data_IF_493408475600
#
_entry.id   IF_493408475600
#
_cell.length_a   1.000
_cell.length_b   1.000
_cell.length_c   1.000
_cell.angle_alpha   90.00
_cell.angle_beta   90.00
_cell.angle_gamma   90.00
#
_symmetry.space_group_name_H-M   'P 1'
#
loop_
_entity.id
_entity.type
_entity.pdbx_description
1 polymer ?
#
# COMPACT_ATOMS: atom_id res chain seq x y z
N UNK A 1 5.95 -13.61 44.35
CA UNK A 1 6.20 -14.93 43.19
C UNK A 1 5.01 -13.36 42.21
N UNK A 2 5.94 -14.32 40.44
CA UNK A 2 5.82 -13.08 39.92
C UNK A 2 4.11 -13.19 39.15
N UNK A 3 3.27 -12.81 39.22
CA UNK A 3 1.88 -12.29 38.74
C UNK A 3 1.81 -13.46 37.54
N UNK A 4 1.19 -14.24 37.10
CA UNK A 4 0.14 -14.86 35.97
C UNK A 4 0.20 -14.69 34.57
N UNK A 5 0.30 -13.00 34.59
CA UNK A 5 0.08 -12.48 33.40
C UNK A 5 1.63 -12.19 32.46
N UNK A 6 2.56 -12.65 33.25
CA UNK A 6 4.07 -12.22 33.24
C UNK A 6 4.61 -13.37 31.92
N UNK A 7 3.82 -14.74 32.83
CA UNK A 7 4.07 -16.11 32.71
C UNK A 7 3.54 -16.11 31.05
N UNK A 8 2.29 -15.74 30.68
CA UNK A 8 1.65 -15.92 29.40
C UNK A 8 2.60 -15.49 28.23
N UNK A 9 3.49 -14.26 28.49
CA UNK A 9 4.31 -13.26 27.50
C UNK A 9 5.29 -14.49 27.10
N UNK A 10 5.92 -15.27 27.67
CA UNK A 10 6.89 -16.25 27.48
C UNK A 10 6.89 -17.45 27.02
N UNK A 11 5.91 -17.95 27.23
CA UNK A 11 4.84 -19.07 26.69
C UNK A 11 5.38 -19.62 25.42
N UNK A 12 5.17 -18.41 24.18
CA UNK A 12 5.38 -18.85 23.20
C UNK A 12 7.17 -19.52 22.76
N UNK A 13 7.92 -18.47 23.64
CA UNK A 13 9.39 -18.21 23.48
C UNK A 13 9.51 -19.93 24.45
N UNK A 14 8.88 -20.66 25.25
CA UNK A 14 9.33 -21.72 25.93
C UNK A 14 8.80 -22.42 24.90
N UNK A 15 7.79 -22.76 24.22
CA UNK A 15 7.25 -23.88 23.92
C UNK A 15 8.21 -23.66 21.85
N UNK A 16 9.07 -22.41 21.76
CA UNK A 16 9.82 -22.43 20.70
C UNK A 16 11.37 -23.05 21.32
N UNK A 17 11.63 -22.86 22.61
CA UNK A 17 12.69 -23.50 23.34
C UNK A 17 12.43 -25.11 23.55
N UNK A 18 11.27 -25.76 23.89
CA UNK A 18 10.50 -27.00 23.88
C UNK A 18 10.57 -27.82 22.59
N UNK A 19 10.47 -27.34 21.38
CA UNK A 19 10.27 -27.25 20.33
C UNK A 19 11.97 -27.68 19.52
N UNK A 20 12.30 -26.72 20.05
CA UNK A 20 13.92 -27.17 19.28
C UNK A 20 14.83 -27.99 20.06
N UNK A 21 14.33 -27.84 21.22
CA UNK A 21 15.08 -29.65 21.89
C UNK A 21 14.59 -30.43 21.63
N UNK A 22 13.36 -31.12 20.84
CA UNK A 22 12.79 -31.91 20.96
C UNK A 22 13.38 -32.51 19.15
N UNK A 23 13.57 -31.41 18.56
CA UNK A 23 14.63 -31.43 16.96
C UNK A 23 15.52 -31.53 17.38
N UNK A 24 16.47 -31.44 17.98
CA UNK A 24 18.05 -31.85 18.19
C UNK A 24 17.82 -33.93 18.94
N UNK A 25 17.28 -34.06 19.20
CA UNK A 25 17.13 -35.18 19.51
C UNK A 25 18.06 -36.38 18.76
N UNK A 26 18.08 -36.22 17.24
CA UNK A 26 19.04 -36.74 16.21
C UNK A 26 20.17 -36.14 16.07
N UNK A 27 20.36 -34.72 16.47
CA UNK A 27 22.45 -34.79 16.69
C UNK A 27 22.67 -35.61 17.02
N UNK A 28 23.07 -37.08 16.69
CA UNK A 28 24.06 -38.32 16.95
C UNK A 28 25.20 -37.24 17.86
N UNK A 29 25.32 -37.58 19.05
CA UNK A 29 26.64 -36.70 20.13
C UNK A 29 27.39 -38.13 19.91
N UNK A 30 27.94 -37.92 18.38
CA UNK A 30 28.83 -39.30 18.47
C UNK A 30 29.54 -39.37 19.69
N UNK A 31 29.59 -40.14 20.65
CA UNK A 31 30.31 -40.42 21.73
C UNK A 31 32.21 -40.34 21.03
N UNK A 32 32.82 -39.37 21.87
CA UNK A 32 33.97 -39.08 21.68
C UNK A 32 34.88 -40.74 21.96
N UNK A 33 34.89 -41.81 21.25
CA UNK A 33 35.21 -42.62 21.70
C UNK A 33 36.84 -42.52 20.97
N UNK A 34 37.87 -42.18 21.86
CA UNK A 34 39.34 -41.93 21.74
C UNK A 34 39.74 -43.12 20.90
N UNK A 35 39.05 -44.55 20.41
CA UNK A 35 40.40 -45.29 19.73
C UNK A 35 39.11 -45.86 18.52
N UNK A 36 38.26 -44.27 17.86
CA UNK A 36 38.23 -44.58 16.54
C UNK A 36 39.13 -43.93 15.48
N UNK A 37 39.93 -44.78 14.83
CA UNK A 37 40.76 -43.99 13.57
C UNK A 37 39.24 -43.65 13.05
N UNK A 38 39.15 -41.84 12.80
CA UNK A 38 38.27 -41.10 12.86
C UNK A 38 38.07 -41.54 10.91
N UNK A 39 37.12 -42.02 11.04
CA UNK A 39 36.11 -41.61 9.30
C UNK A 39 35.82 -40.68 9.11
N UNK A 40 37.10 -39.44 9.31
CA UNK A 40 37.27 -38.83 8.84
C UNK A 40 38.33 -38.39 7.73
N UNK A 41 37.40 -38.15 5.86
CA UNK A 41 38.12 -38.51 5.08
C UNK A 41 39.46 -37.79 5.37
N UNK A 42 40.65 -38.50 4.67
CA UNK A 42 42.05 -38.31 4.62
C UNK A 42 42.29 -37.05 4.01
N UNK A 43 41.72 -36.59 2.95
CA UNK A 43 41.07 -35.25 2.36
C UNK A 43 39.63 -34.05 3.48
N UNK A 44 40.40 -33.15 3.80
CA UNK A 44 39.72 -32.33 4.01
C UNK A 44 38.49 -32.41 3.06
N UNK A 45 37.07 -31.52 3.39
CA UNK A 45 36.15 -31.32 2.26
C UNK A 45 36.59 -30.14 1.82
N UNK A 46 36.74 -30.22 0.41
CA UNK A 46 36.80 -28.69 -0.38
C UNK A 46 35.43 -27.81 -0.18
N UNK A 47 36.50 -26.93 0.60
CA UNK A 47 36.34 -25.50 0.98
C UNK A 47 35.23 -25.04 -0.17
N UNK A 48 34.26 -25.27 -0.58
CA UNK A 48 33.44 -24.49 -1.41
C UNK A 48 33.53 -22.97 -1.04
N UNK A 49 34.07 -22.38 -2.60
CA UNK A 49 33.99 -20.83 -2.84
C UNK A 49 32.80 -20.20 -2.56
N UNK A 50 32.05 -20.60 -1.52
CA UNK A 50 30.91 -19.76 -2.09
C UNK A 50 30.79 -17.90 -1.98
N UNK A 51 30.74 -17.77 -3.07
CA UNK A 51 30.37 -16.21 -3.56
C UNK A 51 29.81 -15.69 -2.11
N UNK A 52 30.00 -14.16 -1.54
CA UNK A 52 29.73 -14.11 -0.65
C UNK A 52 28.25 -13.16 -1.10
N UNK A 53 27.41 -13.25 -0.28
CA UNK A 53 26.00 -13.78 -0.04
C UNK A 53 25.83 -11.64 -0.14
N UNK A 54 24.97 -10.89 -1.34
CA UNK A 54 24.69 -9.53 -1.37
C UNK A 54 24.52 -8.93 -0.39
N UNK A 55 24.95 -7.95 0.20
CA UNK A 55 24.98 -6.93 1.70
C UNK A 55 23.80 -5.79 1.20
N UNK A 56 22.40 -5.90 1.79
CA UNK A 56 21.47 -5.22 1.66
C UNK A 56 22.02 -3.63 2.61
N UNK A 57 22.25 -2.90 1.91
CA UNK A 57 22.44 -1.62 2.61
C UNK A 57 21.85 -0.74 2.60
N UNK A 58 20.68 -0.78 2.48
CA UNK A 58 19.15 0.13 2.18
C UNK A 58 18.78 -0.44 3.66
N UNK A 59 19.26 -1.44 4.57
CA UNK A 59 18.87 -2.19 5.76
C UNK A 59 19.79 -1.38 7.13
N UNK A 60 21.31 -1.28 6.61
CA UNK A 60 21.98 -1.17 7.62
C UNK A 60 22.29 0.50 7.47
N UNK A 61 21.91 1.03 6.88
CA UNK A 61 21.83 2.51 6.88
C UNK A 61 20.55 3.43 7.05
N UNK A 62 19.60 2.16 7.48
CA UNK A 62 18.08 2.61 8.07
C UNK A 62 17.34 3.65 6.70
N UNK A 63 17.92 3.85 5.60
CA UNK A 63 16.82 4.35 4.73
C UNK A 63 15.85 3.58 4.15
N UNK A 64 14.42 4.46 4.26
CA UNK A 64 13.04 4.01 3.58
C UNK A 64 12.54 4.96 2.25
N UNK A 65 11.72 4.27 1.52
CA UNK A 65 11.53 5.05 0.19
C UNK A 65 10.45 6.11 1.06
N UNK A 66 10.23 7.40 0.77
CA UNK A 66 9.29 8.76 0.88
C UNK A 66 9.88 9.46 2.34
N UNK A 67 11.60 8.85 2.41
CA UNK A 67 12.61 9.47 3.53
C UNK A 67 12.98 10.76 2.86
N UNK A 68 13.24 12.15 3.49
CA UNK A 68 14.09 13.05 3.21
C UNK A 68 15.56 13.01 2.92
N UNK A 69 16.53 12.79 1.88
CA UNK A 69 17.92 12.67 1.77
C UNK A 69 18.21 13.81 0.87
N UNK A 70 20.08 13.90 1.69
CA UNK A 70 20.92 14.50 0.76
C UNK A 70 21.93 14.03 -0.05
N UNK A 71 22.33 14.58 -1.28
CA UNK A 71 23.17 13.84 -1.85
C UNK A 71 24.27 14.11 -1.24
N UNK A 72 25.32 13.41 -1.02
CA UNK A 72 26.76 13.71 -0.36
C UNK A 72 27.78 13.70 -1.27
N UNK A 73 28.04 12.97 -2.46
CA UNK A 73 28.81 12.90 -3.55
C UNK A 73 28.17 12.27 -4.69
N UNK A 74 28.50 13.01 -6.25
CA UNK A 74 28.49 13.16 -7.37
C UNK A 74 28.17 14.63 -8.18
N UNK A 75 27.79 14.39 -9.44
CA UNK A 75 27.50 15.42 -9.72
C UNK A 75 26.45 16.49 -8.90
N UNK A 76 25.62 16.19 -8.23
CA UNK A 76 24.45 16.91 -7.43
C UNK A 76 24.61 17.22 -5.88
N UNK A 77 26.06 16.85 -6.04
CA UNK A 77 26.46 16.73 -4.42
C UNK A 77 25.80 18.26 -3.82
N UNK A 78 25.05 18.31 -2.50
CA UNK A 78 24.60 18.71 -1.38
C UNK A 78 23.07 19.27 -1.75
N UNK A 79 22.24 18.96 -3.40
CA UNK A 79 21.06 19.28 -2.99
C UNK A 79 20.23 17.97 -2.33
N UNK A 80 19.55 18.25 -1.93
CA UNK A 80 18.15 17.83 -1.36
C UNK A 80 17.24 16.99 -2.10
N UNK A 81 16.37 15.76 -2.01
CA UNK A 81 15.12 15.31 -2.67
C UNK A 81 14.62 14.29 -1.58
N UNK A 82 13.73 13.55 -2.28
CA UNK A 82 12.87 12.26 -1.11
C UNK A 82 13.31 11.30 -2.05
N UNK A 83 13.32 10.28 -1.79
CA UNK A 83 13.52 8.40 -1.94
C UNK A 83 12.24 8.57 -2.63
N UNK A 84 12.25 8.36 -3.73
CA UNK A 84 11.18 7.20 -4.81
C UNK A 84 10.79 6.35 -4.80
N UNK A 85 12.39 5.65 -5.26
CA UNK A 85 12.53 4.13 -5.05
C UNK A 85 13.52 3.73 -4.69
N UNK A 86 13.42 2.56 -3.90
CA UNK A 86 15.17 1.30 -3.65
C UNK A 86 15.34 0.34 -4.51
N UNK A 87 16.16 0.18 -5.26
CA UNK A 87 16.31 -0.54 -6.01
C UNK A 87 17.73 -1.90 -5.44
N UNK A 88 17.50 -2.95 -4.34
CA UNK A 88 17.75 -3.31 -3.23
C UNK A 88 18.91 -4.40 -4.11
N UNK A 89 18.82 -4.73 -5.03
CA UNK A 89 19.32 -5.66 -5.28
C UNK A 89 20.88 -4.74 -6.12
N UNK A 90 21.10 -3.37 -6.04
CA UNK A 90 21.57 -3.17 -6.76
C UNK A 90 22.25 -1.91 -5.87
N UNK A 91 22.14 -1.71 -4.51
CA UNK A 91 22.18 -0.94 -3.60
C UNK A 91 21.76 0.52 -3.51
N UNK A 92 21.00 0.66 -4.93
CA UNK A 92 20.80 2.23 -5.43
C UNK A 92 19.62 2.62 -5.13
N UNK A 93 19.23 3.69 -5.28
CA UNK A 93 17.71 4.94 -4.64
C UNK A 93 17.79 5.93 -6.08
N UNK A 94 16.75 5.85 -5.82
CA UNK A 94 16.25 7.08 -7.33
C UNK A 94 15.19 8.19 -6.50
N UNK A 95 16.49 9.37 -6.57
CA UNK A 95 15.70 10.50 -5.75
C UNK A 95 15.25 11.79 -6.15
N UNK A 96 14.11 12.02 -5.65
CA UNK A 96 13.38 13.39 -6.42
C UNK A 96 14.04 14.28 -7.19
N UNK A 97 14.43 14.73 -8.47
CA UNK A 97 15.24 15.73 -9.12
C UNK A 97 16.79 16.15 -9.21
N UNK A 98 17.26 14.54 -8.41
CA UNK A 98 18.58 14.24 -8.26
C UNK A 98 19.37 13.63 -9.47
N UNK A 99 20.42 13.65 -9.84
CA UNK A 99 21.44 12.79 -10.98
C UNK A 99 20.70 12.68 -12.20
N UNK A 100 19.87 13.49 -12.60
CA UNK A 100 19.02 13.90 -14.01
C UNK A 100 20.00 13.43 -15.24
N UNK A 101 19.16 12.72 -15.81
CA UNK A 101 19.67 12.31 -17.06
C UNK A 101 18.73 12.31 -18.34
N UNK A 102 19.28 13.41 -19.38
CA UNK A 102 18.36 13.10 -20.79
C UNK A 102 18.17 11.85 -21.54
N UNK A 103 17.17 11.25 -21.89
CA UNK A 103 17.13 10.05 -22.55
C UNK A 103 16.36 10.12 -23.34
N UNK A 104 16.28 9.51 -24.79
CA UNK A 104 15.58 9.86 -26.09
C UNK A 104 14.41 8.54 -25.46
N UNK A 105 13.03 8.89 -25.61
CA UNK A 105 11.99 8.03 -25.56
C UNK A 105 11.38 8.07 -27.09
N UNK A 106 11.31 6.79 -27.19
CA UNK A 106 10.57 6.62 -28.78
C UNK A 106 9.38 6.78 -28.27
N UNK A 107 8.65 7.52 -28.76
CA UNK A 107 7.09 7.56 -28.80
C UNK A 107 6.48 6.15 -29.41
N UNK A 108 5.56 5.40 -28.80
CA UNK A 108 4.94 4.06 -29.35
C UNK A 108 3.98 5.22 -30.42
N UNK A 109 3.81 4.49 -31.68
CA UNK A 109 2.34 5.20 -32.48
C UNK A 109 1.11 5.25 -31.83
N UNK A 110 0.89 5.88 -32.11
CA UNK A 110 -0.59 6.61 -31.44
C UNK A 110 -1.93 6.16 -31.44
N UNK A 111 -1.69 5.04 -31.85
CA UNK A 111 -2.98 4.09 -31.76
C UNK A 111 -3.01 3.16 -31.19
N UNK A 112 -2.30 2.92 -29.61
CA UNK A 112 -2.76 2.07 -29.10
C UNK A 112 -2.83 2.72 -27.49
N UNK A 113 -2.52 4.29 -27.31
CA UNK A 113 -2.17 4.32 -26.29
C UNK A 113 -3.77 5.18 -25.26
N UNK A 114 -4.56 4.07 -25.01
CA UNK A 114 -5.92 4.86 -24.18
C UNK A 114 -5.62 6.49 -23.94
N UNK A 115 -6.63 7.30 -24.15
CA UNK A 115 -6.67 8.76 -24.48
C UNK A 115 -6.87 9.10 -22.74
N UNK A 116 -6.66 8.33 -21.70
CA UNK A 116 -7.53 8.59 -20.61
C UNK A 116 -6.54 8.72 -19.26
N UNK A 117 -5.28 8.71 -19.56
CA UNK A 117 -3.70 8.50 -18.87
C UNK A 117 -3.07 10.07 -19.40
N UNK A 118 -3.78 10.91 -20.50
CA UNK A 118 -3.06 12.42 -20.53
C UNK A 118 -3.65 13.44 -20.15
N UNK A 119 -3.56 14.35 -19.31
CA UNK A 119 -3.78 15.20 -18.55
C UNK A 119 -4.15 16.33 -20.28
N UNK A 120 -5.30 16.88 -19.73
CA UNK A 120 -5.58 17.71 -21.01
C UNK A 120 -4.43 18.78 -21.28
N UNK A 121 -4.00 19.32 -22.52
CA UNK A 121 -3.20 20.47 -22.32
C UNK A 121 -1.83 20.02 -22.76
N UNK A 122 -1.31 18.84 -22.49
CA UNK A 122 0.20 17.96 -23.16
C UNK A 122 0.84 18.10 -24.51
N UNK A 123 1.17 19.61 -24.80
CA UNK A 123 1.88 19.69 -26.44
C UNK A 123 2.62 17.73 -26.37
N UNK A 124 2.45 17.48 -27.72
CA UNK A 124 3.48 16.35 -27.78
C UNK A 124 4.66 16.12 -26.91
N UNK A 125 5.25 15.17 -26.35
CA UNK A 125 6.64 15.54 -25.79
C UNK A 125 7.33 15.51 -26.69
N UNK A 126 8.45 16.51 -26.84
CA UNK A 126 9.83 16.24 -27.46
C UNK A 126 10.25 14.78 -27.27
N UNK A 127 10.85 14.23 -27.97
CA UNK A 127 11.58 12.74 -27.90
C UNK A 127 12.68 12.54 -26.88
N UNK A 128 13.16 13.73 -26.25
CA UNK A 128 14.40 13.92 -25.69
C UNK A 128 13.18 14.29 -23.78
N UNK A 129 13.68 13.46 -23.07
CA UNK A 129 12.51 13.15 -21.03
C UNK A 129 13.77 13.41 -20.92
N UNK A 130 13.83 14.12 -19.66
CA UNK A 130 15.03 14.46 -18.44
C UNK A 130 14.45 13.02 -17.62
N UNK A 131 14.92 12.23 -16.93
CA UNK A 131 14.85 11.54 -15.95
C UNK A 131 15.26 11.20 -14.88
N UNK A 132 15.07 10.70 -13.74
CA UNK A 132 15.98 10.43 -12.40
C UNK A 132 16.51 9.41 -12.82
N UNK A 133 18.31 8.99 -12.61
CA UNK A 133 19.10 8.02 -12.16
C UNK A 133 19.15 7.81 -10.91
N UNK A 134 19.51 6.24 -10.92
CA UNK A 134 20.02 5.92 -9.65
C UNK A 134 21.12 6.72 -8.98
N UNK A 135 21.25 6.31 -7.31
CA UNK A 135 22.44 6.96 -6.87
C UNK A 135 22.30 5.81 -6.01
N UNK A 136 24.24 5.40 -5.84
CA UNK A 136 24.45 4.34 -4.65
C UNK A 136 24.08 5.04 -3.56
N UNK A 137 23.68 4.17 -2.27
CA UNK A 137 22.97 4.28 -1.33
C UNK A 137 24.46 5.15 -0.14
N UNK A 138 25.55 4.93 -0.24
CA UNK A 138 26.82 5.64 0.34
C UNK A 138 26.54 6.87 0.13
N UNK A 139 26.29 7.38 -1.29
CA UNK A 139 26.77 8.54 -1.65
C UNK A 139 25.16 9.81 -1.00
N UNK A 140 24.25 8.91 0.04
CA UNK A 140 23.08 9.69 0.40
C UNK A 140 22.84 9.40 1.56
N UNK A 141 22.57 10.16 2.02
CA UNK A 141 22.25 10.72 4.04
C UNK A 141 21.40 11.16 4.00
N UNK A 142 20.30 10.71 5.04
CA UNK A 142 18.62 10.76 5.78
C UNK A 142 19.29 12.22 6.24
N UNK A 143 18.09 13.34 6.01
CA UNK A 143 18.53 14.77 6.10
C UNK A 143 17.73 14.61 7.74
N UNK A 144 18.00 15.56 8.67
CA UNK A 144 17.85 15.77 10.18
C UNK A 144 16.48 16.48 9.88
N UNK A 145 15.47 16.69 10.92
CA UNK A 145 14.31 17.54 10.37
C UNK A 145 14.69 18.63 10.87
N UNK A 146 15.39 18.48 12.25
CA UNK A 146 16.11 20.14 13.15
C UNK A 146 16.72 20.64 12.34
N UNK A 147 18.12 20.17 12.30
CA UNK A 147 19.28 21.18 11.57
C UNK A 147 19.38 20.97 10.27
N UNK A 148 18.27 19.95 9.60
CA UNK A 148 18.97 19.95 8.18
C UNK A 148 20.04 19.63 7.49
N UNK A 149 20.76 19.24 7.96
CA UNK A 149 22.35 18.46 7.58
C UNK A 149 22.09 16.81 7.52
N UNK A 150 22.96 16.76 7.24
CA UNK A 150 23.13 15.18 6.33
C UNK A 150 23.37 14.26 7.82
N UNK A 151 22.87 13.61 8.12
CA UNK A 151 22.91 12.65 9.51
C UNK A 151 22.94 10.97 9.07
N UNK A 152 23.27 10.28 10.10
CA UNK A 152 23.11 8.77 10.74
C UNK A 152 21.95 8.21 11.18
N UNK A 153 21.64 7.56 10.90
CA UNK A 153 20.53 7.07 11.88
C UNK A 153 20.58 5.86 12.38
N UNK A 154 20.06 5.79 13.37
CA UNK A 154 20.32 4.44 14.72
C UNK A 154 18.87 4.36 14.73
N UNK A 155 18.57 2.95 15.42
CA UNK A 155 17.33 2.58 15.95
C UNK A 155 17.45 2.20 17.57
N UNK A 156 15.99 2.88 18.39
CA UNK A 156 16.41 2.69 19.37
C UNK A 156 14.54 2.50 19.84
N UNK A 157 14.47 1.91 20.98
CA UNK A 157 13.29 1.56 21.81
C UNK A 157 12.85 2.61 22.19
N UNK A 158 11.31 3.02 22.10
CA UNK A 158 10.60 4.25 22.94
C UNK A 158 10.28 3.66 23.87
N UNK A 159 10.01 4.29 24.87
CA UNK A 159 9.17 4.07 26.71
C UNK A 159 7.67 3.04 26.07
N UNK A 160 7.38 3.36 25.28
CA UNK A 160 6.32 2.59 25.02
C UNK A 160 6.12 1.30 24.29
N UNK A 161 7.77 0.88 24.10
CA UNK A 161 7.88 -0.33 23.08
C UNK A 161 8.05 -0.24 21.39
N UNK A 162 8.06 1.00 21.41
CA UNK A 162 7.75 1.38 19.81
C UNK A 162 9.11 0.93 19.02
N UNK A 163 9.77 0.90 18.23
CA UNK A 163 11.24 0.88 17.35
C UNK A 163 11.58 2.09 16.75
N UNK A 164 11.61 3.31 16.86
CA UNK A 164 11.87 4.48 16.42
C UNK A 164 13.32 5.06 15.64
N UNK A 165 13.51 5.58 14.91
CA UNK A 165 14.75 5.96 14.05
C UNK A 165 14.87 6.99 14.72
N UNK A 166 15.97 7.22 15.16
CA UNK A 166 16.53 8.64 15.97
C UNK A 166 17.85 9.18 15.19
N UNK A 167 17.74 10.51 15.22
CA UNK A 167 18.80 10.81 14.53
C UNK A 167 20.26 10.95 14.73
N UNK A 168 21.41 10.85 14.42
CA UNK A 168 22.50 10.93 15.75
C UNK A 168 22.83 12.61 15.74
N UNK A 169 22.61 13.53 15.23
CA UNK A 169 23.10 14.49 15.62
C UNK A 169 21.89 15.49 16.49
N UNK A 170 20.88 15.06 16.13
CA UNK A 170 19.84 16.18 17.05
C UNK A 170 19.03 15.25 17.98
N UNK A 171 19.74 13.94 18.10
CA UNK A 171 18.90 12.99 18.68
C UNK A 171 17.34 12.77 19.12
N UNK A 172 16.96 13.63 17.41
CA UNK A 172 15.36 13.59 17.02
C UNK A 172 14.64 11.95 16.67
N UNK A 173 13.50 12.15 17.10
CA UNK A 173 12.65 10.96 16.90
C UNK A 173 12.57 10.97 14.89
N UNK A 174 12.67 10.38 14.23
CA UNK A 174 12.62 10.03 12.78
C UNK A 174 11.45 9.05 12.57
N UNK A 175 9.99 9.14 12.78
CA UNK A 175 9.23 8.14 12.24
C UNK A 175 9.16 7.50 10.88
N UNK A 176 8.81 6.07 10.83
CA UNK A 176 8.56 5.16 9.23
C UNK A 176 8.14 6.32 8.73
N UNK A 177 8.76 6.70 6.98
CA UNK A 177 7.66 7.38 6.27
C UNK A 177 6.90 6.20 5.52
N UNK A 178 5.43 7.21 5.31
CA UNK A 178 4.40 6.19 5.17
C UNK A 178 4.66 6.00 3.64
N UNK A 179 4.14 4.41 3.54
CA UNK A 179 4.42 3.99 2.50
C UNK A 179 3.63 4.28 0.88
N UNK A 180 3.74 4.59 -0.02
CA UNK A 180 2.69 4.59 -0.89
C UNK A 180 1.28 3.44 -0.57
N UNK A 181 1.85 2.21 -0.71
CA UNK A 181 0.60 1.24 -0.50
C UNK A 181 -0.44 1.37 0.46
N UNK A 182 0.40 2.59 1.92
CA UNK A 182 -0.86 2.63 2.97
C UNK A 182 -1.26 4.11 2.12
N UNK A 183 -0.93 4.90 1.35
CA UNK A 183 -1.53 6.21 1.11
C UNK A 183 -2.79 5.71 0.15
N UNK A 184 -2.17 4.74 -1.04
CA UNK A 184 -3.37 4.21 -1.92
C UNK A 184 -4.46 3.55 -0.97
N UNK A 185 -4.09 2.67 -0.40
CA UNK A 185 -5.10 2.38 0.72
C UNK A 185 -6.03 3.09 1.31
N UNK A 186 -5.40 4.09 1.99
CA UNK A 186 -6.74 5.43 2.21
C UNK A 186 -7.35 5.63 1.13
N UNK A 187 -6.87 6.24 0.07
CA UNK A 187 -7.76 7.09 -0.99
C UNK A 187 -8.41 5.94 -1.72
N UNK A 188 -8.38 4.45 -1.77
CA UNK A 188 -9.55 3.53 -1.99
C UNK A 188 -10.72 3.31 -0.75
N UNK A 189 -9.71 3.37 0.50
CA UNK A 189 -10.55 3.55 1.60
C UNK A 189 -11.99 4.45 1.67
N UNK A 190 -11.74 5.80 1.58
CA UNK A 190 -12.46 7.00 1.79
C UNK A 190 -13.08 7.10 0.09
N UNK A 191 -12.43 6.34 -1.28
CA UNK A 191 -13.69 6.11 -2.13
C UNK A 191 -14.82 5.11 -1.64
N UNK A 192 -13.98 4.12 -1.04
CA UNK A 192 -15.77 3.03 -1.03
C UNK A 192 -16.33 3.45 -0.18
N UNK A 193 -15.82 4.20 1.11
CA UNK A 193 -16.39 4.95 2.02
C UNK A 193 -17.62 5.76 1.52
N UNK A 194 -17.22 6.87 0.72
CA UNK A 194 -17.98 7.84 -0.50
C UNK A 194 -18.94 7.06 -0.93
N UNK A 195 -18.64 6.27 -0.99
CA UNK A 195 -19.41 4.99 -2.65
C UNK A 195 -20.69 4.42 -1.65
N UNK A 196 -19.74 3.96 -0.20
CA UNK A 196 -21.37 3.32 0.66
C UNK A 196 -22.25 4.49 1.14
N UNK A 197 -21.55 5.95 1.44
CA UNK A 197 -22.50 6.60 2.01
C UNK A 197 -23.36 7.38 0.89
N UNK A 198 -23.05 7.46 -0.31
CA UNK A 198 -23.82 7.24 -1.66
C UNK A 198 -24.72 7.00 -1.79
N UNK A 199 -24.90 5.53 -1.70
CA UNK A 199 -25.28 4.39 -1.19
C UNK A 199 -27.00 4.57 -0.49
N UNK A 200 -26.18 4.50 0.45
CA UNK A 200 -27.36 5.50 1.72
C UNK A 200 -28.05 6.41 1.21
N UNK A 201 -27.35 7.38 1.10
CA UNK A 201 -28.24 8.68 0.54
C UNK A 201 -29.33 8.21 -0.87
N UNK A 202 -29.17 7.49 -1.59
CA UNK A 202 -29.54 6.95 -2.65
C UNK A 202 -30.82 5.56 -1.94
N UNK A 203 -30.91 5.10 -1.32
CA UNK A 203 -31.58 4.42 -0.37
C UNK A 203 -32.76 5.02 0.31
N UNK A 204 -32.66 6.54 0.73
CA UNK A 204 -33.34 7.34 1.06
C UNK A 204 -33.35 7.11 2.63
N UNK A 205 -34.34 7.80 3.34
CA UNK A 205 -34.65 7.31 4.85
C UNK A 205 -35.53 6.10 5.44
N UNK A 206 -34.94 5.62 6.24
CA UNK A 206 -35.09 3.93 6.06
C UNK A 206 -36.65 4.06 6.45
N UNK A 207 -37.13 3.28 5.84
CA UNK A 207 -38.55 3.17 6.06
C UNK A 207 -39.28 2.36 7.19
N UNK A 208 -40.06 3.85 7.85
CA UNK A 208 -40.57 3.47 9.23
C UNK A 208 -41.19 1.50 8.90
N UNK A 209 -40.54 1.17 10.16
CA UNK A 209 -41.26 -0.26 10.45
C UNK A 209 -42.41 -0.68 10.18
N UNK A 210 -43.55 -0.06 10.53
CA UNK A 210 -45.02 -0.08 10.38
C UNK A 210 -44.88 -0.36 8.65
N UNK A 211 -44.33 0.60 7.58
CA UNK A 211 -44.60 0.41 6.87
C UNK A 211 -43.40 -0.76 5.75
N UNK A 212 -42.26 -0.99 6.56
CA UNK A 212 -41.64 -2.39 6.25
C UNK A 212 -42.12 -3.50 5.92
N UNK A 213 -43.60 -4.01 6.46
CA UNK A 213 -44.33 -5.46 6.73
C UNK A 213 -44.94 -5.34 5.07
N UNK A 214 -44.39 -6.18 4.41
CA UNK A 214 -45.29 -6.28 2.91
C UNK A 214 -46.60 -7.21 3.23
N UNK A 215 -47.44 -6.45 3.14
CA UNK A 215 -48.97 -7.08 3.18
C UNK A 215 -49.49 -7.47 1.54
N UNK A 216 -48.86 -8.54 1.12
CA UNK A 216 -48.97 -9.31 -0.59
C UNK A 216 -50.67 -9.12 -0.71
N UNK A 217 -51.57 -9.73 0.39
CA UNK A 217 -52.89 -9.86 0.09
C UNK A 217 -53.37 -7.78 -0.05
N UNK A 218 -52.88 -7.42 0.49
CA UNK A 218 -53.42 -5.87 0.09
C UNK A 218 -52.90 -5.21 -1.07
N UNK A 219 -51.37 -5.26 -1.95
CA UNK A 219 -50.72 -5.33 -3.03
C UNK A 219 -51.56 -6.18 -3.72
N UNK A 220 -51.88 -7.39 -4.01
CA UNK A 220 -52.59 -8.06 -4.58
C UNK A 220 -54.38 -7.05 -5.32
N UNK A 221 -54.90 -6.61 -4.08
CA UNK A 221 -55.61 -5.78 -4.41
C UNK A 221 -56.12 -5.15 -5.09
N UNK A 222 -54.98 -4.15 -4.77
CA UNK A 222 -54.77 -2.74 -5.72
C UNK A 222 -54.24 -2.64 -6.98
N UNK A 223 -53.08 -3.93 -7.21
CA UNK A 223 -53.23 -4.20 -8.46
C UNK A 223 -54.28 -4.27 -9.33
N UNK A 224 -55.02 -5.63 -8.48
CA UNK A 224 -56.16 -6.18 -9.14
C UNK A 224 -57.20 -4.22 -9.55
N UNK A 225 -57.61 -3.75 -8.91
CA UNK A 225 -58.57 -2.68 -8.68
C UNK A 225 -57.64 -1.73 -9.95
N UNK A 226 -56.57 -1.02 -9.96
CA UNK A 226 -55.88 -0.58 -10.86
C UNK A 226 -55.82 -1.52 -11.96
N UNK A 227 -56.03 -2.42 -12.34
CA UNK A 227 -56.06 -3.26 -13.88
C UNK A 227 -57.28 -3.40 -14.20
N UNK A 228 -58.70 -3.38 -13.12
CA UNK A 228 -59.93 -3.29 -13.26
C UNK A 228 -60.35 -1.61 -13.87
N UNK A 229 -59.95 -0.81 -13.37
CA UNK A 229 -60.16 0.71 -13.26
C UNK A 229 -59.31 1.21 -14.59
N UNK A 230 -58.20 0.25 -14.90
CA UNK A 230 -57.66 0.56 -16.14
C UNK A 230 -57.78 0.05 -17.76
N UNK A 231 -58.87 2.03 -17.56
CA UNK A 231 -59.93 1.52 -19.18
C UNK A 231 -58.66 1.08 -19.95
N UNK A 232 -58.85 0.42 -20.71
CA UNK A 232 -58.25 -0.54 -22.52
C UNK A 232 -57.85 0.76 -23.14
N UNK A 233 -56.68 0.96 -23.84
CA UNK A 233 -56.19 1.71 -24.76
C UNK A 233 -57.00 1.68 -26.08
N UNK A 234 -58.00 2.61 -26.96
CA UNK A 234 -58.39 2.44 -27.50
C UNK A 234 -60.38 2.42 -27.63
N UNK A 235 -60.54 1.76 -26.21
CA UNK A 235 -62.01 1.95 -26.06
C UNK A 235 -62.60 3.35 -25.78
N UNK A 236 -63.99 3.21 -26.30
CA UNK A 236 -64.64 4.63 -26.10
C UNK A 236 -64.45 5.90 -24.96
N UNK A 237 -64.46 5.09 -23.84
CA UNK A 237 -64.09 5.75 -22.29
C UNK A 237 -62.43 6.26 -22.18
N UNK A 238 -61.80 5.14 -23.02
CA UNK A 238 -60.38 5.68 -22.53
C UNK A 238 -60.01 6.86 -23.44
N UNK A 239 -60.30 6.87 -24.61
CA UNK A 239 -60.02 7.86 -25.65
C UNK A 239 -60.78 9.35 -25.12
N UNK A 240 -61.97 9.35 -24.30
CA UNK A 240 -62.49 10.43 -23.56
C UNK A 240 -61.89 11.02 -22.84
N UNK A 241 -61.09 10.04 -21.77
CA UNK A 241 -60.73 10.81 -20.70
C UNK A 241 -59.13 11.41 -20.72
N UNK A 242 -58.26 10.54 -22.21
CA UNK A 242 -57.14 11.51 -22.71
C UNK A 242 -57.65 13.12 -23.52
N UNK A 243 -58.33 12.98 -23.95
CA UNK A 243 -59.12 14.38 -24.63
C UNK A 243 -59.11 15.35 -23.61
N UNK A 244 -59.60 15.06 -22.47
CA UNK A 244 -59.89 15.85 -21.00
C UNK A 244 -58.50 16.01 -20.43
N UNK A 245 -57.51 15.61 -20.34
CA UNK A 245 -56.68 15.35 -19.67
C UNK A 245 -55.16 16.36 -20.25
N UNK A 246 -55.63 16.12 -22.21
CA UNK A 246 -54.62 16.79 -22.86
C UNK A 246 -55.00 18.58 -23.25
N UNK A 247 -56.21 18.46 -22.89
CA UNK A 247 -57.00 19.52 -22.45
C UNK A 247 -57.41 20.82 -21.43
N UNK A 248 -56.44 20.70 -20.05
CA UNK A 248 -56.33 20.90 -19.24
C UNK A 248 -54.99 21.59 -18.52
N UNK A 249 -53.96 21.04 -19.40
CA UNK A 249 -53.24 22.02 -19.43
C UNK A 249 -52.35 23.15 -20.50
N UNK A 250 -53.20 23.39 -21.11
CA UNK A 250 -53.59 24.29 -21.97
C UNK A 250 -53.90 25.72 -21.53
N UNK A 251 -53.32 26.28 -20.50
CA UNK A 251 -54.50 27.63 -20.18
C UNK A 251 -54.00 28.08 -18.63
N UNK A 252 -52.58 28.76 -18.70
CA UNK A 252 -52.54 30.20 -17.85
C UNK A 252 -50.90 30.20 -17.71
N UNK A 253 -49.72 31.80 -18.39
CA UNK A 253 -48.58 32.08 -18.70
C UNK A 253 -48.43 32.54 -17.15
#
# INVERSE_FOLDING_TARGET
>A
MPTSVSALKYLPFLEKAMRTKLRNRNTKIRPKEFLKVGKEPSMPKEVKNKEPEHINMTKIFNIKPGDLVQVLYGRDAGKHGVIRHVLWQKNQVIVTGCNMVRSFWRPLPSNTLKRDVLPKGARKPSNIVTVEAPIHITNVAPVDPVTKKPTRIKRRYSMFGECVRISKVSMCAMPEPITREEQECESDKLYKLAKAQQKEILKGAPMREKYAVRDKKHYEMLLRVANRLRVPPGSRWGNRRRQHEDGDDRGHV
#
